data_IF_891323629809
#
_entry.id   IF_891323629809
#
_cell.length_a   1.000
_cell.length_b   1.000
_cell.length_c   1.000
_cell.angle_alpha   90.00
_cell.angle_beta   90.00
_cell.angle_gamma   90.00
#
_symmetry.space_group_name_H-M   'P 1'
#
loop_
_entity.id
_entity.type
_entity.pdbx_description
1 polymer ?
#
# COMPACT_ATOMS: atom_id res chain seq x y z
N UNK A 1 43.40 17.84 -36.37
CA UNK A 1 41.97 17.71 -36.86
C UNK A 1 41.47 16.38 -35.88
N UNK A 2 41.11 16.82 -34.79
CA UNK A 2 40.17 16.00 -33.93
C UNK A 2 39.02 15.79 -34.69
N UNK A 3 38.29 14.84 -34.88
CA UNK A 3 36.74 14.67 -35.39
C UNK A 3 35.93 13.97 -33.84
N UNK A 4 34.90 14.62 -33.47
CA UNK A 4 34.03 14.13 -32.95
C UNK A 4 34.20 13.21 -31.65
N UNK A 5 34.05 14.10 -30.85
CA UNK A 5 33.59 13.11 -29.14
C UNK A 5 31.78 13.15 -29.27
N UNK A 6 31.22 12.10 -29.98
CA UNK A 6 29.71 11.55 -29.91
C UNK A 6 29.71 10.80 -28.65
N UNK A 7 29.71 11.16 -27.29
CA UNK A 7 29.70 10.28 -26.33
C UNK A 7 28.34 10.86 -25.89
N UNK A 8 27.33 9.71 -25.97
CA UNK A 8 26.74 8.98 -25.27
C UNK A 8 25.21 9.99 -24.83
N UNK A 9 24.63 11.32 -25.29
CA UNK A 9 23.54 11.61 -25.02
C UNK A 9 22.45 11.19 -24.63
N UNK A 10 22.48 9.88 -24.34
CA UNK A 10 21.93 8.57 -23.97
C UNK A 10 21.80 7.85 -22.64
N UNK A 11 22.80 8.65 -21.77
CA UNK A 11 23.55 8.11 -20.40
C UNK A 11 22.66 8.28 -19.38
N UNK A 12 21.12 8.88 -19.83
CA UNK A 12 20.11 8.87 -17.88
C UNK A 12 19.28 9.62 -18.58
N UNK A 13 17.99 8.71 -19.44
CA UNK A 13 16.82 9.16 -19.64
C UNK A 13 16.16 9.38 -17.85
N UNK A 14 16.36 9.02 -17.01
CA UNK A 14 15.66 8.84 -15.74
C UNK A 14 16.04 9.73 -14.76
N UNK A 15 16.83 10.68 -15.28
CA UNK A 15 17.42 11.63 -14.03
C UNK A 15 16.84 12.63 -13.60
N UNK A 16 15.48 13.19 -14.38
CA UNK A 16 14.52 13.73 -13.80
C UNK A 16 13.58 13.33 -12.83
N UNK A 17 12.96 12.15 -13.08
CA UNK A 17 12.22 11.14 -12.34
C UNK A 17 13.16 10.62 -10.80
N UNK A 18 14.09 10.54 -10.89
CA UNK A 18 14.72 10.10 -9.80
C UNK A 18 15.05 11.46 -8.55
N UNK A 19 15.29 12.71 -9.38
CA UNK A 19 15.35 13.77 -8.47
C UNK A 19 13.86 14.28 -7.99
N UNK A 20 12.34 13.71 -8.73
CA UNK A 20 11.34 14.03 -8.25
C UNK A 20 10.79 12.87 -7.07
N UNK A 21 11.29 11.84 -7.12
CA UNK A 21 11.36 10.44 -6.53
C UNK A 21 11.84 11.32 -4.96
N UNK A 22 13.11 10.96 -4.84
CA UNK A 22 14.08 11.87 -4.10
C UNK A 22 13.49 12.85 -3.21
N UNK A 23 12.65 14.11 -3.68
CA UNK A 23 12.48 15.01 -3.16
C UNK A 23 10.73 14.63 -2.89
N UNK A 24 9.93 13.57 -3.30
CA UNK A 24 9.20 13.34 -2.18
C UNK A 24 9.35 12.17 -0.96
N UNK A 25 10.57 11.44 -1.25
CA UNK A 25 11.09 11.08 -0.16
C UNK A 25 11.61 11.60 0.87
N UNK A 26 11.93 12.53 0.67
CA UNK A 26 12.44 13.56 1.55
C UNK A 26 11.42 14.24 2.28
N UNK A 27 9.85 14.48 1.62
CA UNK A 27 8.70 14.97 2.24
C UNK A 27 8.23 14.08 3.04
N UNK A 28 8.62 12.52 3.04
CA UNK A 28 7.95 11.71 3.25
C UNK A 28 8.51 11.37 4.71
N UNK A 29 10.11 11.62 5.20
CA UNK A 29 10.43 11.39 6.32
C UNK A 29 10.31 12.95 7.49
N UNK A 30 10.12 14.08 6.72
CA UNK A 30 9.63 15.59 7.62
C UNK A 30 8.59 15.04 7.98
N UNK A 31 7.24 14.06 7.87
CA UNK A 31 6.43 13.66 8.75
C UNK A 31 6.61 13.24 9.78
N UNK A 32 5.98 13.69 11.15
CA UNK A 32 5.85 13.57 12.23
C UNK A 32 5.74 11.68 12.21
N UNK A 33 6.53 10.61 12.39
CA UNK A 33 6.44 9.56 12.48
C UNK A 33 6.32 9.24 14.03
N UNK A 34 5.59 9.59 15.02
CA UNK A 34 4.49 9.25 15.91
C UNK A 34 4.54 7.61 15.81
N UNK A 35 5.23 6.85 16.40
CA UNK A 35 4.70 5.45 16.61
C UNK A 35 3.60 4.95 16.90
N UNK A 36 2.33 5.36 16.54
CA UNK A 36 1.13 4.74 17.24
C UNK A 36 0.94 3.18 17.25
N UNK A 37 1.30 2.91 18.33
CA UNK A 37 0.63 1.55 18.10
C UNK A 37 -0.67 0.74 18.34
N UNK A 38 -1.03 0.04 17.32
CA UNK A 38 -2.07 -0.50 17.16
C UNK A 38 -2.62 -1.77 17.51
N UNK A 39 -3.18 -2.47 17.51
CA UNK A 39 -4.06 -3.76 17.81
C UNK A 39 -4.01 -4.72 16.60
N UNK A 40 -2.95 -5.62 16.36
CA UNK A 40 -3.34 -6.11 14.87
C UNK A 40 -3.90 -7.19 15.12
N UNK A 41 -4.70 -8.16 14.72
CA UNK A 41 -5.74 -9.17 14.38
C UNK A 41 -5.40 -9.52 13.40
N UNK A 42 -4.47 -11.17 12.62
CA UNK A 42 -5.20 -11.21 11.24
C UNK A 42 -5.68 -12.68 11.35
N UNK A 43 -6.70 -12.78 9.89
CA UNK A 43 -7.59 -13.54 9.99
C UNK A 43 -6.45 -14.91 8.81
N UNK A 44 -6.59 -15.84 9.51
CA UNK A 44 -6.51 -17.01 8.46
C UNK A 44 -7.17 -18.47 8.62
N UNK A 45 -6.79 -18.85 7.49
CA UNK A 45 -7.45 -20.70 7.07
C UNK A 45 -6.44 -21.17 5.99
N UNK A 46 -6.65 -22.60 6.50
CA UNK A 46 -5.84 -23.06 5.11
C UNK A 46 -6.81 -23.72 3.84
N UNK A 47 -8.20 -23.45 4.20
CA UNK A 47 -9.22 -24.02 3.41
C UNK A 47 -9.63 -22.59 2.95
N UNK A 48 -10.21 -22.69 1.48
CA UNK A 48 -10.91 -21.98 0.69
C UNK A 48 -12.37 -21.98 1.51
N UNK A 49 -12.81 -20.99 1.03
CA UNK A 49 -14.58 -20.81 1.35
C UNK A 49 -15.34 -21.05 2.56
N UNK A 50 -14.58 -20.41 3.64
CA UNK A 50 -14.87 -21.03 4.95
C UNK A 50 -15.52 -19.41 5.67
N UNK A 51 -15.34 -18.04 4.47
CA UNK A 51 -16.10 -17.33 5.61
C UNK A 51 -14.64 -16.13 6.06
N UNK A 52 -13.64 -16.38 5.66
CA UNK A 52 -12.78 -15.40 6.37
C UNK A 52 -12.73 -14.09 6.16
N UNK A 53 -13.09 -13.64 4.94
CA UNK A 53 -13.21 -12.51 4.52
C UNK A 53 -14.59 -11.84 5.16
N UNK A 54 -15.52 -12.52 5.57
CA UNK A 54 -16.62 -11.91 5.94
C UNK A 54 -16.88 -12.01 7.33
N UNK A 55 -16.01 -12.71 7.90
CA UNK A 55 -15.54 -12.49 9.37
C UNK A 55 -14.95 -11.08 9.59
N UNK A 56 -13.54 -11.07 9.29
CA UNK A 56 -12.75 -9.69 8.97
C UNK A 56 -13.67 -8.81 8.54
N UNK A 57 -14.56 -8.55 7.80
CA UNK A 57 -15.07 -7.47 7.43
C UNK A 57 -16.16 -6.97 8.66
N UNK A 58 -16.72 -8.15 8.88
CA UNK A 58 -17.78 -8.30 10.06
C UNK A 58 -16.86 -7.03 11.21
N UNK A 59 -16.22 -8.23 11.66
CA UNK A 59 -15.13 -7.41 13.10
C UNK A 59 -15.05 -6.39 12.68
N UNK A 60 -14.30 -5.70 11.65
CA UNK A 60 -13.97 -4.35 11.72
C UNK A 60 -15.34 -3.71 11.78
N UNK A 61 -16.62 -3.74 10.86
CA UNK A 61 -17.56 -2.80 10.96
C UNK A 61 -17.99 -2.99 12.32
N UNK A 62 -17.82 -3.61 13.01
CA UNK A 62 -18.74 -4.09 14.59
C UNK A 62 -17.71 -2.96 15.47
N UNK A 63 -16.53 -3.04 15.06
CA UNK A 63 -15.04 -2.21 15.97
C UNK A 63 -15.18 -0.71 15.62
N UNK A 64 -15.37 -0.25 14.09
CA UNK A 64 -15.93 1.20 13.73
C UNK A 64 -17.22 1.60 14.48
N UNK A 65 -18.09 0.88 14.50
CA UNK A 65 -19.48 1.43 14.90
C UNK A 65 -18.97 1.18 16.74
N UNK A 66 -18.56 0.47 17.14
CA UNK A 66 -17.95 1.03 18.51
C UNK A 66 -17.18 2.23 19.08
N UNK A 67 -16.63 2.82 17.96
CA UNK A 67 -15.88 4.01 17.65
C UNK A 67 -14.49 4.36 18.05
N UNK A 68 -14.23 2.80 17.31
CA UNK A 68 -12.53 1.87 17.08
C UNK A 68 -12.08 2.93 15.97
N UNK A 69 -11.13 2.93 16.22
CA UNK A 69 -10.06 3.57 14.40
C UNK A 69 -9.79 2.23 14.09
N UNK A 70 -9.94 2.06 12.97
CA UNK A 70 -10.26 0.14 12.25
C UNK A 70 -9.55 0.45 10.74
N UNK A 71 -8.23 -0.08 10.68
CA UNK A 71 -7.98 -0.08 9.80
C UNK A 71 -8.26 -1.68 9.20
N UNK A 72 -8.92 -1.69 7.80
CA UNK A 72 -8.84 -3.58 7.46
C UNK A 72 -8.14 -3.79 6.10
N UNK A 73 -7.57 -4.56 6.20
CA UNK A 73 -6.74 -4.99 5.08
C UNK A 73 -6.90 -6.44 4.64
N UNK A 74 -7.33 -6.24 3.11
CA UNK A 74 -6.95 -7.86 2.01
C UNK A 74 -6.15 -7.82 2.09
N UNK A 75 -5.31 -9.03 2.32
CA UNK A 75 -3.87 -9.69 2.08
C UNK A 75 -4.11 -10.74 1.57
N UNK A 76 -5.14 -11.13 0.32
CA UNK A 76 -5.48 -12.14 -0.87
C UNK A 76 -4.51 -12.08 -1.99
N UNK A 77 -4.08 -12.74 -2.40
CA UNK A 77 -3.29 -12.81 -3.48
C UNK A 77 -4.29 -13.17 -4.64
N UNK A 78 -4.57 -12.15 -5.32
CA UNK A 78 -5.28 -12.13 -6.78
C UNK A 78 -6.84 -11.63 -6.55
N UNK A 79 -7.84 -11.59 -5.73
CA UNK A 79 -8.98 -11.04 -5.70
C UNK A 79 -9.29 -10.26 -4.73
N UNK A 80 -9.85 -9.76 -5.04
CA UNK A 80 -10.31 -8.54 -4.15
C UNK A 80 -11.62 -9.00 -3.61
N UNK A 81 -11.55 -9.46 -2.10
CA UNK A 81 -12.93 -9.93 -1.75
C UNK A 81 -13.55 -8.88 -0.87
N UNK A 82 -12.77 -7.86 -0.77
CA UNK A 82 -13.35 -6.92 -0.10
C UNK A 82 -14.65 -5.84 -0.54
N UNK A 83 -13.74 -5.74 -1.83
CA UNK A 83 -14.34 -4.44 -2.77
C UNK A 83 -16.04 -5.21 -3.23
N UNK A 84 -15.71 -6.62 -3.60
CA UNK A 84 -17.12 -7.52 -3.84
C UNK A 84 -17.73 -7.19 -2.80
N UNK A 85 -17.19 -7.38 -1.72
CA UNK A 85 -18.12 -7.51 -0.03
C UNK A 85 -18.52 -6.51 0.29
N UNK A 86 -17.95 -4.90 -0.09
CA UNK A 86 -18.37 -3.47 0.41
C UNK A 86 -19.24 -3.58 -1.15
N UNK A 87 -19.20 -3.73 -1.98
CA UNK A 87 -19.92 -2.98 -2.96
C UNK A 87 -19.65 -1.99 -3.75
N UNK A 88 -17.92 -1.66 -3.48
CA UNK A 88 -17.38 -0.89 -4.19
C UNK A 88 -17.18 -1.44 -6.21
N UNK A 89 -17.22 -0.53 -6.78
CA UNK A 89 -17.23 -1.03 -8.23
C UNK A 89 -16.37 0.08 -9.11
#
# INVERSE_FOLDING_TARGET
MPQLETTHRHADQARELRALVAQRAARVSDLPCETRTCRSLTVLSGKGGVGKSVIALNLAVALARRGDSVCLVDASPGIGHLELLCGQN
#
